data_IF_265171912137
#
_entry.id   IF_265171912137
#
_cell.length_a   1.000
_cell.length_b   1.000
_cell.length_c   1.000
_cell.angle_alpha   90.00
_cell.angle_beta   90.00
_cell.angle_gamma   90.00
#
_symmetry.space_group_name_H-M   'P 1'
#
loop_
_entity.id
_entity.type
_entity.pdbx_description
1 polymer ?
#
# COMPACT_ATOMS: atom_id res chain seq x y z
N UNK A 1 -26.20 38.08 -67.37
CA UNK A 1 -26.85 37.36 -66.23
C UNK A 1 -27.06 36.14 -65.73
N UNK A 2 -25.71 36.20 -65.18
CA UNK A 2 -25.60 34.57 -64.69
C UNK A 2 -25.15 34.62 -63.25
N UNK A 3 -25.79 34.43 -61.93
CA UNK A 3 -25.67 34.38 -60.41
C UNK A 3 -25.46 32.91 -60.26
N UNK A 4 -24.01 32.59 -59.92
CA UNK A 4 -23.37 31.75 -59.84
C UNK A 4 -23.58 31.33 -57.82
N UNK A 5 -24.34 30.55 -57.52
CA UNK A 5 -24.34 30.33 -56.14
C UNK A 5 -23.22 29.06 -55.67
N UNK A 6 -22.23 30.00 -54.94
CA UNK A 6 -21.16 29.49 -54.30
C UNK A 6 -21.30 28.72 -52.98
N UNK A 7 -22.23 27.71 -52.98
CA UNK A 7 -22.14 26.99 -51.96
C UNK A 7 -20.56 25.77 -51.27
N UNK A 8 -20.43 27.10 -50.64
CA UNK A 8 -19.62 26.43 -49.18
C UNK A 8 -19.73 25.95 -48.19
N UNK A 9 -19.28 24.12 -48.94
CA UNK A 9 -19.43 22.92 -47.72
C UNK A 9 -18.62 23.16 -46.87
N UNK A 10 -19.16 23.47 -45.46
CA UNK A 10 -18.16 23.20 -44.22
C UNK A 10 -18.66 22.15 -43.64
N UNK A 11 -17.44 21.21 -43.72
CA UNK A 11 -17.09 20.57 -43.06
C UNK A 11 -16.76 20.19 -41.74
N UNK A 12 -17.64 20.24 -40.91
CA UNK A 12 -17.74 20.22 -39.52
C UNK A 12 -16.88 18.56 -39.05
N UNK A 13 -15.65 18.74 -39.38
CA UNK A 13 -14.75 17.57 -38.11
C UNK A 13 -14.82 17.81 -36.76
N UNK A 14 -16.10 16.64 -36.45
CA UNK A 14 -15.97 16.60 -35.15
C UNK A 14 -14.90 15.68 -34.36
N UNK A 15 -13.99 16.33 -34.13
CA UNK A 15 -13.01 15.67 -33.13
C UNK A 15 -13.77 15.13 -31.84
N UNK A 16 -14.43 14.09 -31.80
CA UNK A 16 -14.92 12.81 -30.57
C UNK A 16 -13.34 13.03 -29.73
N UNK A 17 -13.02 14.12 -28.79
CA UNK A 17 -12.37 13.29 -27.61
C UNK A 17 -12.95 12.35 -26.76
N UNK A 18 -12.18 11.12 -27.11
CA UNK A 18 -12.10 9.81 -26.36
C UNK A 18 -11.44 10.50 -25.64
N UNK A 19 -12.32 10.76 -24.47
CA UNK A 19 -11.74 11.14 -22.80
C UNK A 19 -11.86 9.82 -22.39
N UNK A 20 -10.79 8.76 -22.40
CA UNK A 20 -10.18 7.69 -21.83
C UNK A 20 -10.70 8.44 -19.66
N UNK A 21 -12.16 8.45 -19.43
CA UNK A 21 -12.16 8.66 -18.24
C UNK A 21 -11.50 7.56 -17.35
N UNK A 22 -10.15 7.15 -16.72
CA UNK A 22 -9.80 6.29 -15.98
C UNK A 22 -11.09 6.39 -14.60
N UNK A 23 -11.41 5.51 -14.58
CA UNK A 23 -12.63 5.30 -13.43
C UNK A 23 -11.98 5.55 -12.44
N UNK A 24 -11.93 6.75 -11.35
CA UNK A 24 -11.37 6.64 -10.17
C UNK A 24 -11.40 5.76 -9.50
N UNK A 25 -10.78 4.90 -8.58
CA UNK A 25 -10.85 3.66 -7.44
C UNK A 25 -12.10 4.06 -6.58
N UNK A 26 -13.02 3.41 -6.23
CA UNK A 26 -13.79 3.47 -5.40
C UNK A 26 -13.12 3.30 -3.98
N UNK A 27 -14.14 4.35 -3.03
CA UNK A 27 -13.44 4.04 -1.69
C UNK A 27 -13.58 2.87 -0.70
N UNK A 28 -14.58 2.07 -1.70
CA UNK A 28 -14.74 0.69 -1.16
C UNK A 28 -13.60 -0.38 -1.75
N UNK A 29 -13.00 0.24 -2.75
CA UNK A 29 -12.06 -0.88 -3.34
C UNK A 29 -10.76 -0.21 -2.87
N UNK A 30 -10.24 0.88 -2.92
CA UNK A 30 -9.25 1.01 -1.94
C UNK A 30 -9.45 0.61 -0.62
N UNK A 31 -10.30 0.65 0.23
CA UNK A 31 -10.32 0.54 1.81
C UNK A 31 -10.12 -1.67 1.84
N UNK A 32 -10.72 -2.39 0.82
CA UNK A 32 -10.49 -3.85 0.48
C UNK A 32 -9.04 -3.64 0.43
N UNK A 33 -8.46 -3.43 -0.86
CA UNK A 33 -7.08 -3.60 -0.87
C UNK A 33 -6.18 -3.17 0.12
N UNK A 34 -5.94 -2.24 0.86
CA UNK A 34 -5.24 -1.92 1.48
C UNK A 34 -5.68 -3.10 2.94
N UNK A 35 -6.60 -3.66 3.53
CA UNK A 35 -7.04 -4.68 4.22
C UNK A 35 -6.66 -6.00 3.75
N UNK A 36 -6.21 -5.90 2.64
CA UNK A 36 -5.67 -7.30 1.47
C UNK A 36 -4.55 -6.98 1.83
N UNK A 37 -3.85 -6.30 1.64
CA UNK A 37 -2.33 -5.57 2.10
C UNK A 37 -1.64 -6.21 3.31
N UNK A 38 -2.38 -5.06 4.14
CA UNK A 38 -2.03 -5.45 6.10
C UNK A 38 -2.44 -7.37 6.09
N UNK A 39 -3.76 -7.42 5.86
CA UNK A 39 -3.93 -9.43 5.93
C UNK A 39 -2.52 -10.22 5.65
N UNK A 40 -2.04 -9.74 4.14
CA UNK A 40 -0.79 -10.39 3.67
C UNK A 40 0.08 -10.47 4.48
N UNK A 41 0.69 -8.91 4.76
CA UNK A 41 2.10 -8.76 5.96
C UNK A 41 1.70 -9.33 6.89
N UNK A 42 0.36 -9.73 7.60
CA UNK A 42 0.24 -10.68 8.39
C UNK A 42 0.71 -12.02 8.26
N UNK A 43 0.22 -12.73 7.06
CA UNK A 43 0.60 -13.96 7.25
C UNK A 43 2.17 -14.25 6.46
N UNK A 44 2.40 -13.38 5.41
CA UNK A 44 4.07 -13.25 5.65
C UNK A 44 4.90 -13.13 6.50
N UNK A 45 4.66 -12.61 7.72
CA UNK A 45 5.48 -12.42 9.15
C UNK A 45 5.29 -13.84 10.02
N UNK A 46 3.93 -14.53 9.94
CA UNK A 46 4.24 -15.80 10.40
C UNK A 46 4.76 -16.98 9.91
N UNK A 47 4.83 -16.66 8.61
CA UNK A 47 5.50 -17.40 7.40
C UNK A 47 6.87 -17.19 7.18
N UNK A 48 7.32 -16.38 7.60
CA UNK A 48 9.09 -15.58 8.12
C UNK A 48 8.90 -16.34 9.32
N UNK A 49 8.76 -16.30 10.21
CA UNK A 49 9.04 -16.91 11.73
C UNK A 49 8.89 -18.69 11.46
N UNK A 50 8.10 -19.02 10.57
CA UNK A 50 8.31 -20.62 10.53
C UNK A 50 9.69 -20.96 9.50
N UNK A 51 9.63 -20.20 8.68
CA UNK A 51 11.10 -20.29 7.99
C UNK A 51 12.16 -20.08 8.40
N UNK A 52 12.28 -19.51 9.39
CA UNK A 52 13.07 -18.92 10.13
C UNK A 52 13.78 -20.17 11.22
N UNK A 53 13.24 -20.66 11.71
CA UNK A 53 12.84 -21.83 12.63
C UNK A 53 13.27 -22.94 11.70
N UNK A 54 13.28 -23.13 10.50
CA UNK A 54 13.34 -24.52 9.84
C UNK A 54 14.85 -23.86 9.12
N UNK A 55 15.53 -22.95 9.20
CA UNK A 55 16.75 -22.34 8.88
C UNK A 55 16.68 -22.17 7.27
N UNK A 56 15.53 -21.89 7.11
CA UNK A 56 15.34 -21.44 5.33
C UNK A 56 15.40 -19.99 5.01
N UNK A 57 16.86 -19.35 5.32
CA UNK A 57 16.87 -18.07 5.37
C UNK A 57 16.90 -17.04 3.92
N UNK A 58 17.07 -17.93 3.14
CA UNK A 58 17.00 -16.97 1.66
C UNK A 58 15.19 -17.04 1.50
N UNK A 59 14.24 -17.83 1.29
CA UNK A 59 12.91 -18.07 1.47
C UNK A 59 12.62 -16.89 2.24
N UNK A 60 12.92 -16.84 3.71
CA UNK A 60 12.82 -15.92 4.41
C UNK A 60 13.14 -14.25 3.97
N UNK A 61 14.05 -14.06 3.49
CA UNK A 61 14.60 -13.00 3.15
C UNK A 61 13.36 -12.52 1.71
N UNK A 62 13.14 -13.32 1.09
CA UNK A 62 12.45 -12.93 -0.06
C UNK A 62 10.48 -12.37 0.76
N UNK A 63 10.63 -12.90 1.27
CA UNK A 63 9.07 -12.54 2.10
C UNK A 63 9.09 -11.19 2.58
N UNK A 64 10.77 -11.07 3.24
CA UNK A 64 10.43 -10.02 4.26
C UNK A 64 10.84 -8.66 3.04
N UNK A 65 11.54 -8.96 2.02
CA UNK A 65 11.52 -7.63 0.63
C UNK A 65 10.04 -7.67 0.02
N UNK A 66 9.20 -8.59 0.04
CA UNK A 66 7.34 -8.69 -0.19
C UNK A 66 6.96 -7.74 0.80
N UNK A 67 7.07 -8.38 2.16
CA UNK A 67 6.38 -7.30 2.99
C UNK A 67 6.89 -5.63 2.93
N UNK A 68 8.09 -5.19 2.66
CA UNK A 68 8.91 -4.38 2.55
C UNK A 68 8.06 -3.28 1.11
N UNK A 69 7.69 -4.08 0.10
CA UNK A 69 6.66 -3.57 -1.03
C UNK A 69 5.32 -3.54 -0.89
N UNK A 70 4.89 -4.15 0.04
CA UNK A 70 3.39 -4.03 0.50
C UNK A 70 3.02 -2.61 1.48
N UNK A 71 4.57 -2.63 2.48
CA UNK A 71 3.98 -1.22 2.96
C UNK A 71 4.29 0.03 2.02
N UNK A 72 4.97 -0.01 0.99
CA UNK A 72 4.77 0.81 0.03
C UNK A 72 4.02 1.14 -0.69
N UNK A 73 3.17 0.50 -1.07
CA UNK A 73 2.26 0.21 -1.81
C UNK A 73 0.98 0.91 -0.96
N UNK A 74 1.22 0.68 0.25
CA UNK A 74 0.55 1.35 1.36
C UNK A 74 -0.05 2.90 1.39
N UNK A 75 1.26 3.72 1.35
CA UNK A 75 1.49 4.50 1.55
C UNK A 75 0.34 5.63 0.68
N UNK A 76 -0.45 4.55 -0.26
CA UNK A 76 -1.03 5.80 -1.50
C UNK A 76 -2.78 5.01 -1.01
N UNK A 77 -2.92 4.08 -0.49
CA UNK A 77 -4.42 3.67 -0.04
C UNK A 77 -5.12 4.33 1.20
N UNK A 78 -4.19 6.02 1.37
CA UNK A 78 -5.12 6.33 2.30
C UNK A 78 -6.11 7.77 2.21
N UNK A 79 -6.15 7.84 0.73
CA UNK A 79 -6.79 9.15 0.61
C UNK A 79 -8.17 9.28 1.31
N UNK A 80 -8.61 10.79 1.70
CA UNK A 80 -9.26 11.70 1.84
C UNK A 80 -10.19 10.70 2.07
N UNK A 81 -11.49 10.45 0.83
CA UNK A 81 -12.49 9.69 1.19
C UNK A 81 -12.86 8.23 1.77
N UNK A 82 -11.41 7.69 2.06
CA UNK A 82 -11.17 6.75 2.74
C UNK A 82 -11.24 6.65 3.98
N UNK A 83 -11.29 7.44 5.19
CA UNK A 83 -11.42 7.97 6.07
C UNK A 83 -12.89 7.01 6.91
N UNK A 84 -14.02 6.58 6.13
CA UNK A 84 -15.19 6.44 7.30
C UNK A 84 -16.00 5.02 5.80
N UNK A 85 -16.42 4.33 6.84
CA UNK A 85 -17.81 3.63 5.79
C UNK A 85 -16.62 2.20 5.49
N UNK A 86 -17.26 1.29 4.59
CA UNK A 86 -16.79 0.04 3.90
C UNK A 86 -15.97 -0.84 5.04
N UNK A 87 -16.53 -0.83 6.74
CA UNK A 87 -15.80 -1.59 7.76
C UNK A 87 -14.26 -1.65 7.14
N UNK A 88 -14.03 0.11 7.11
CA UNK A 88 -11.98 0.58 7.69
C UNK A 88 -12.33 0.10 9.16
N UNK A 89 -10.88 -0.16 9.90
CA UNK A 89 -10.43 0.24 11.29
C UNK A 89 -9.16 1.24 11.03
N UNK A 90 -9.31 2.31 10.29
CA UNK A 90 -8.15 3.01 10.36
C UNK A 90 -9.16 4.30 10.84
N UNK A 91 -8.02 4.35 11.66
CA UNK A 91 -8.62 5.94 13.06
C UNK A 91 -8.63 7.29 11.69
N UNK A 92 -9.44 8.42 12.23
CA UNK A 92 -9.79 9.42 11.50
C UNK A 92 -8.10 10.32 11.76
N UNK A 93 -7.35 10.10 12.94
CA UNK A 93 -5.84 10.72 13.23
C UNK A 93 -5.02 10.06 12.34
N UNK A 94 -5.15 9.32 11.25
CA UNK A 94 -4.27 9.16 10.25
C UNK A 94 -4.07 10.06 9.84
N UNK A 95 -5.35 11.05 9.00
CA UNK A 95 -5.19 11.98 8.23
C UNK A 95 -5.14 13.30 8.93
N UNK A 96 -5.08 13.30 10.19
CA UNK A 96 -4.39 14.61 10.68
C UNK A 96 -3.42 14.63 10.93
N UNK A 97 -2.52 13.05 11.28
CA UNK A 97 -0.90 12.69 11.25
C UNK A 97 -0.45 12.07 10.18
N UNK A 98 -0.88 12.92 8.93
CA UNK A 98 -0.53 12.15 7.45
C UNK A 98 1.39 11.70 7.63
N UNK A 99 1.68 13.09 7.66
CA UNK A 99 3.33 12.68 7.68
C UNK A 99 4.12 12.09 8.52
N UNK A 100 3.56 11.78 10.05
CA UNK A 100 3.59 10.77 10.88
C UNK A 100 3.37 9.34 10.20
N UNK A 101 2.44 9.66 9.91
CA UNK A 101 1.38 8.12 9.36
C UNK A 101 2.62 7.74 8.81
N UNK A 102 3.05 8.11 7.48
CA UNK A 102 3.52 7.67 6.17
C UNK A 102 5.13 7.76 6.72
N UNK A 103 5.35 8.51 7.86
CA UNK A 103 6.94 8.09 8.21
C UNK A 103 6.71 6.69 8.50
N UNK A 104 6.32 6.23 9.55
CA UNK A 104 5.69 5.14 10.62
C UNK A 104 5.89 3.94 9.25
N UNK A 105 4.89 4.08 8.12
CA UNK A 105 4.70 2.97 6.93
C UNK A 105 6.18 2.87 6.14
N UNK A 106 7.03 3.69 5.83
CA UNK A 106 8.05 3.60 5.24
C UNK A 106 9.79 3.33 6.29
N UNK A 107 8.69 3.53 7.34
CA UNK A 107 10.20 2.84 8.32
C UNK A 107 10.14 1.33 8.18
N UNK A 108 8.83 1.14 8.39
CA UNK A 108 8.48 -0.57 8.26
C UNK A 108 8.57 -0.95 7.28
N UNK A 109 8.79 -0.22 6.08
CA UNK A 109 9.43 -1.03 4.76
C UNK A 109 10.80 -0.75 4.69
N UNK A 110 11.70 -0.23 5.43
CA UNK A 110 13.00 0.17 5.26
C UNK A 110 13.51 -1.24 6.41
N UNK A 111 12.93 -1.43 7.80
CA UNK A 111 13.19 -2.18 8.23
C UNK A 111 12.85 -3.58 8.13
N UNK A 112 12.29 -3.99 7.00
CA UNK A 112 11.98 -5.14 6.16
C UNK A 112 13.23 -5.20 5.66
N UNK A 113 13.89 -4.19 4.37
CA UNK A 113 14.96 -4.43 3.78
C UNK A 113 15.79 -4.65 4.97
N UNK A 114 16.21 -3.74 6.09
CA UNK A 114 17.05 -4.00 7.05
C UNK A 114 17.38 -5.47 7.51
N UNK A 115 16.22 -6.16 8.16
CA UNK A 115 15.97 -7.23 8.42
C UNK A 115 16.23 -8.51 7.46
N UNK A 116 16.34 -8.11 6.26
CA UNK A 116 16.55 -9.10 5.56
C UNK A 116 18.28 -9.06 4.65
N UNK A 117 18.90 -8.03 5.43
CA UNK A 117 19.95 -7.95 4.72
C UNK A 117 20.86 -8.44 6.06
N UNK A 118 20.38 -8.47 7.23
CA UNK A 118 20.97 -8.95 8.59
C UNK A 118 20.88 -10.15 8.80
N UNK A 119 19.77 -11.15 8.37
CA UNK A 119 19.09 -12.11 9.55
C UNK A 119 20.06 -13.15 9.26
N UNK A 120 20.83 -13.65 8.26
CA UNK A 120 21.75 -13.92 8.69
C UNK A 120 22.60 -14.34 9.57
N UNK A 121 23.38 -13.42 10.13
CA UNK A 121 24.35 -13.10 10.60
C UNK A 121 23.29 -13.08 12.11
N UNK A 122 22.10 -12.81 12.45
CA UNK A 122 21.79 -13.22 14.00
C UNK A 122 22.20 -14.62 14.91
N UNK A 123 22.17 -14.80 15.60
CA UNK A 123 22.39 -15.43 16.71
C UNK A 123 20.78 -16.12 16.90
N UNK A 124 20.10 -15.12 17.75
CA UNK A 124 18.85 -15.07 18.27
C UNK A 124 17.45 -14.56 16.92
N UNK A 125 17.10 -15.03 15.78
CA UNK A 125 16.19 -14.73 15.37
C UNK A 125 14.65 -14.07 15.47
N UNK A 126 14.44 -14.81 16.44
CA UNK A 126 13.17 -14.48 17.54
C UNK A 126 13.48 -13.00 17.71
N UNK A 127 14.67 -12.40 18.44
CA UNK A 127 14.99 -11.45 19.30
C UNK A 127 14.70 -10.00 17.70
N UNK A 128 15.53 -11.03 16.75
CA UNK A 128 15.34 -9.76 15.59
C UNK A 128 14.07 -9.48 14.68
N UNK A 129 13.26 -10.66 14.79
CA UNK A 129 12.18 -10.76 14.61
C UNK A 129 11.16 -9.69 15.51
N UNK A 130 11.20 -9.53 16.89
CA UNK A 130 10.72 -8.36 18.08
C UNK A 130 11.07 -6.89 17.77
N UNK A 131 12.63 -7.10 17.23
CA UNK A 131 13.15 -5.12 16.80
C UNK A 131 12.30 -5.09 15.87
N UNK A 132 13.02 -5.74 14.79
CA UNK A 132 12.57 -4.96 13.29
C UNK A 132 10.92 -5.08 12.50
N UNK A 133 10.50 -6.52 12.66
CA UNK A 133 8.99 -6.41 12.07
C UNK A 133 7.69 -6.41 13.30
N UNK A 134 8.10 -7.27 14.32
CA UNK A 134 6.73 -6.83 14.74
C UNK A 134 7.02 -5.83 15.75
N UNK A 135 8.02 -4.67 15.75
CA UNK A 135 7.70 -3.63 16.81
C UNK A 135 6.82 -1.98 15.90
N UNK A 136 7.67 -2.82 14.25
CA UNK A 136 6.75 -1.85 13.46
C UNK A 136 5.04 -2.06 13.76
N UNK A 137 4.94 -3.89 13.09
CA UNK A 137 3.22 -3.78 13.69
C UNK A 137 2.76 -3.10 14.62
N UNK A 138 3.16 -2.82 16.13
CA UNK A 138 2.79 -2.55 17.17
C UNK A 138 2.53 -0.64 16.99
N UNK A 139 3.71 -0.24 16.89
CA UNK A 139 4.02 1.06 16.74
C UNK A 139 2.49 1.69 15.61
N UNK A 140 2.59 1.21 15.17
CA UNK A 140 1.03 1.53 13.94
C UNK A 140 0.12 1.52 14.68
N UNK A 141 -0.25 -0.27 14.81
CA UNK A 141 -1.19 -0.26 15.38
C UNK A 141 -2.14 0.49 16.83
N UNK A 142 -1.30 0.65 17.75
CA UNK A 142 -1.43 1.05 18.53
C UNK A 142 -1.90 2.53 18.80
N UNK A 143 -1.96 3.50 17.49
CA UNK A 143 -2.06 4.44 17.29
C UNK A 143 -3.15 5.07 15.89
N UNK A 144 -3.06 3.87 15.23
CA UNK A 144 -3.99 4.53 14.04
C UNK A 144 -4.94 3.64 13.55
N UNK A 145 -5.13 1.99 14.47
CA UNK A 145 -6.08 1.25 14.25
C UNK A 145 -6.93 1.01 15.30
N UNK A 146 -8.12 0.65 15.23
CA UNK A 146 -9.28 0.54 16.18
C UNK A 146 -8.84 -0.56 16.82
N UNK A 147 -9.06 -0.36 18.50
CA UNK A 147 -8.57 -1.72 18.86
C UNK A 147 -10.11 -2.61 18.51
N UNK A 148 -8.98 -4.44 18.79
CA UNK A 148 -10.24 -5.13 18.76
C UNK A 148 -10.81 -5.85 19.85
#
# INVERSE_FOLDING_TARGET
INNIFKIMFIVALSFSFNSNVLSEESAKDIIKKRKSLFSQNYKLAKRISILLNEVEIEDSKKLMIRMSDNYLELLNLFPENTKEGHGTEALPIIWEEKDEFNALMKKSSDQMIKLASIIEDQDDFRAALKQYMWSSCKACHSRYRAPH
#
